data_IF_132743276263
#
_entry.id   IF_132743276263
#
_cell.length_a   1.000
_cell.length_b   1.000
_cell.length_c   1.000
_cell.angle_alpha   90.00
_cell.angle_beta   90.00
_cell.angle_gamma   90.00
#
_symmetry.space_group_name_H-M   'P 1'
#
loop_
_entity.id
_entity.type
_entity.pdbx_description
1 polymer ?
#
# COMPACT_ATOMS: atom_id res chain seq x y z
N UNK A 1 -29.88 12.72 0.83
CA UNK A 1 -30.13 12.30 -0.18
C UNK A 1 -29.09 11.95 -0.88
N UNK A 2 -28.56 10.97 -1.12
CA UNK A 2 -27.04 10.85 -1.82
C UNK A 2 -27.69 11.16 -3.24
N UNK A 3 -27.04 12.92 -3.33
CA UNK A 3 -26.83 12.81 -5.03
C UNK A 3 -25.76 12.30 -5.93
N UNK A 4 -25.94 11.12 -6.39
CA UNK A 4 -25.45 10.02 -7.47
C UNK A 4 -25.33 11.11 -8.53
N UNK A 5 -24.08 11.52 -8.65
CA UNK A 5 -23.40 12.86 -9.80
C UNK A 5 -23.22 11.67 -10.82
N UNK A 6 -23.75 11.91 -11.99
CA UNK A 6 -23.99 10.87 -13.33
C UNK A 6 -22.27 11.38 -13.37
N UNK A 7 -21.61 10.31 -14.16
CA UNK A 7 -20.20 10.26 -14.63
C UNK A 7 -20.51 11.02 -15.68
N UNK A 8 -21.39 10.84 -16.53
CA UNK A 8 -21.52 11.48 -17.76
C UNK A 8 -21.11 12.90 -17.92
N UNK A 9 -21.38 13.34 -16.56
CA UNK A 9 -21.58 14.92 -16.30
C UNK A 9 -20.27 15.46 -15.79
N UNK A 10 -19.83 14.24 -15.12
CA UNK A 10 -18.67 14.96 -14.48
C UNK A 10 -17.14 14.29 -15.56
N UNK A 11 -17.25 13.61 -16.52
CA UNK A 11 -16.32 13.10 -17.00
C UNK A 11 -15.40 14.10 -17.77
N UNK A 12 -15.90 14.83 -18.66
CA UNK A 12 -15.29 16.18 -19.61
C UNK A 12 -14.39 17.13 -18.44
N UNK A 13 -15.09 17.47 -17.31
CA UNK A 13 -13.99 18.15 -16.27
C UNK A 13 -12.41 17.83 -15.73
N UNK A 14 -13.29 16.44 -15.06
CA UNK A 14 -12.32 15.62 -15.07
C UNK A 14 -10.78 15.36 -16.40
N UNK A 15 -11.27 15.15 -16.79
CA UNK A 15 -10.47 14.98 -18.24
C UNK A 15 -9.65 16.00 -19.10
N UNK A 16 -10.55 17.07 -18.85
CA UNK A 16 -9.89 18.65 -19.06
C UNK A 16 -8.45 18.59 -18.04
N UNK A 17 -8.88 18.62 -16.67
CA UNK A 17 -8.30 18.76 -15.74
C UNK A 17 -6.78 17.84 -15.81
N UNK A 18 -7.18 17.00 -16.20
CA UNK A 18 -6.31 15.58 -16.04
C UNK A 18 -5.20 16.09 -17.36
N UNK A 19 -5.97 16.55 -18.77
CA UNK A 19 -5.21 17.05 -19.83
C UNK A 19 -4.26 18.02 -19.73
N UNK A 20 -4.77 19.28 -18.92
CA UNK A 20 -4.31 20.54 -18.88
C UNK A 20 -2.90 20.02 -18.16
N UNK A 21 -3.03 19.18 -16.82
CA UNK A 21 -1.93 18.91 -16.40
C UNK A 21 -0.26 18.28 -17.26
N UNK A 22 -1.10 17.28 -17.92
CA UNK A 22 -0.33 16.62 -18.70
C UNK A 22 0.16 17.31 -19.85
N UNK A 23 -0.22 18.76 -20.45
CA UNK A 23 0.24 19.39 -21.23
C UNK A 23 1.52 20.62 -20.30
N UNK A 24 1.46 20.81 -19.42
CA UNK A 24 2.24 21.61 -18.52
C UNK A 24 3.43 20.88 -18.56
N UNK A 25 4.01 19.76 -18.97
CA UNK A 25 5.30 19.06 -19.02
C UNK A 25 5.74 19.02 -17.34
N UNK A 26 5.22 19.02 -16.53
CA UNK A 26 5.41 19.16 -15.14
C UNK A 26 5.26 17.80 -14.99
N UNK A 27 6.84 17.12 -13.93
CA UNK A 27 6.50 16.22 -13.56
C UNK A 27 5.18 15.21 -12.93
N UNK A 28 4.88 13.96 -14.26
CA UNK A 28 4.06 13.53 -13.63
C UNK A 28 3.84 12.84 -12.07
N UNK A 29 4.99 12.38 -11.76
CA UNK A 29 5.50 11.51 -10.79
C UNK A 29 6.14 12.49 -10.26
N UNK A 30 6.14 13.08 -8.56
CA UNK A 30 6.88 13.35 -8.20
C UNK A 30 8.63 12.92 -7.74
N UNK A 31 9.10 13.47 -8.55
CA UNK A 31 10.98 13.39 -7.88
C UNK A 31 10.96 13.27 -7.38
N UNK A 32 10.46 13.81 -5.64
CA UNK A 32 10.66 13.22 -4.57
C UNK A 32 11.00 11.36 -4.45
N UNK A 33 12.06 11.79 -4.09
CA UNK A 33 12.84 10.06 -4.56
C UNK A 33 11.66 9.15 -4.67
N UNK A 34 11.70 8.07 -6.25
CA UNK A 34 11.11 6.98 -5.88
C UNK A 34 12.14 6.68 -4.76
N UNK A 35 11.65 5.93 -3.15
CA UNK A 35 12.37 5.74 -2.54
C UNK A 35 13.20 4.76 -2.91
N UNK A 36 14.55 4.97 -3.39
CA UNK A 36 15.15 3.90 -4.29
C UNK A 36 14.59 2.21 -3.59
N UNK A 37 13.90 1.19 -4.89
CA UNK A 37 12.77 0.75 -3.75
C UNK A 37 13.28 0.28 -3.14
N UNK A 38 12.30 0.40 -1.94
CA UNK A 38 12.94 -0.22 -0.28
C UNK A 38 13.30 -1.41 -1.00
N UNK A 39 14.70 -1.30 -0.01
CA UNK A 39 15.19 -2.86 0.04
C UNK A 39 14.77 -4.24 0.47
N UNK A 40 13.62 -4.09 0.12
CA UNK A 40 12.52 -4.78 0.66
C UNK A 40 12.13 -5.96 0.33
N UNK A 41 12.34 -6.21 -0.58
CA UNK A 41 12.53 -7.76 -1.23
C UNK A 41 13.86 -8.04 -2.17
N UNK A 42 15.16 -7.10 -2.42
CA UNK A 42 16.22 -7.27 -2.64
C UNK A 42 17.03 -8.27 -1.79
N UNK A 43 17.59 -9.35 -2.20
CA UNK A 43 18.12 -9.99 -1.48
C UNK A 43 19.51 -9.58 -1.66
N UNK A 44 20.14 -9.69 -0.11
CA UNK A 44 21.19 -9.14 0.06
C UNK A 44 22.08 -10.45 0.13
N UNK A 45 23.91 -10.15 0.25
CA UNK A 45 24.86 -11.55 0.63
C UNK A 45 24.78 -11.80 1.62
N UNK A 46 24.42 -10.71 2.78
CA UNK A 46 24.14 -11.03 4.17
C UNK A 46 22.90 -11.23 4.90
N UNK A 47 21.55 -11.60 4.36
CA UNK A 47 20.39 -12.16 4.06
C UNK A 47 20.71 -13.34 4.84
N UNK A 48 20.13 -14.08 5.72
CA UNK A 48 19.34 -15.56 6.24
C UNK A 48 18.62 -16.52 4.93
N UNK A 49 18.72 -17.38 4.65
CA UNK A 49 18.55 -17.79 3.82
C UNK A 49 16.74 -18.21 4.40
N UNK A 50 16.70 -18.06 4.82
CA UNK A 50 14.99 -17.60 5.24
C UNK A 50 14.14 -16.71 4.92
N UNK A 51 15.48 -15.36 5.51
CA UNK A 51 15.22 -14.19 4.69
C UNK A 51 15.06 -13.48 3.21
N UNK A 52 16.36 -14.40 2.56
CA UNK A 52 16.34 -14.52 0.98
C UNK A 52 14.67 -15.07 0.71
N UNK A 53 14.44 -16.21 1.17
CA UNK A 53 13.32 -17.16 0.95
C UNK A 53 12.30 -16.61 0.65
N UNK A 54 11.80 -15.30 1.91
CA UNK A 54 10.86 -14.67 2.67
C UNK A 54 10.85 -13.33 1.52
N UNK A 55 11.88 -12.93 1.13
CA UNK A 55 12.29 -12.08 -0.16
C UNK A 55 11.16 -12.35 -1.58
N UNK A 56 11.81 -13.65 -1.68
CA UNK A 56 11.59 -13.97 -3.09
C UNK A 56 10.22 -14.26 -3.33
N UNK A 57 9.40 -15.18 -2.08
CA UNK A 57 7.97 -15.50 -2.01
C UNK A 57 7.19 -14.23 -2.39
N UNK A 58 7.75 -13.39 -1.47
CA UNK A 58 7.17 -11.78 -1.27
C UNK A 58 6.50 -11.27 -2.92
N UNK A 59 7.84 -11.13 -3.39
CA UNK A 59 8.34 -10.52 -5.26
C UNK A 59 7.97 -11.58 -5.78
N UNK A 60 7.50 -12.52 -6.17
CA UNK A 60 7.47 -13.72 -7.30
C UNK A 60 6.22 -14.29 -7.28
N UNK A 61 5.02 -14.18 -5.77
CA UNK A 61 3.61 -14.64 -5.47
C UNK A 61 2.71 -13.57 -5.09
N UNK A 62 3.61 -12.76 -4.01
CA UNK A 62 2.25 -11.94 -2.83
C UNK A 62 2.01 -10.30 -3.59
N UNK A 63 3.19 -9.92 -4.37
CA UNK A 63 3.36 -9.02 -5.04
C UNK A 63 2.68 -8.60 -6.23
N UNK A 64 2.45 -9.67 -6.88
CA UNK A 64 1.75 -9.46 -8.37
C UNK A 64 -0.02 -9.98 -7.98
N UNK A 65 -0.23 -10.55 -6.80
CA UNK A 65 -1.65 -10.91 -6.55
C UNK A 65 -2.37 -9.62 -5.91
N UNK A 66 -1.52 -8.73 -5.02
CA UNK A 66 -1.82 -7.51 -4.47
C UNK A 66 -1.99 -6.52 -5.20
N UNK A 67 -0.98 -6.67 -6.61
CA UNK A 67 -0.80 -5.34 -6.94
C UNK A 67 -2.34 -5.30 -8.32
N UNK A 68 -2.81 -6.59 -8.47
CA UNK A 68 -4.31 -7.06 -8.86
C UNK A 68 -5.27 -6.37 -8.48
N UNK A 69 -5.00 -6.15 -7.01
CA UNK A 69 -6.35 -5.54 -6.33
C UNK A 69 -6.10 -4.49 -6.28
N UNK A 70 -5.09 -3.61 -6.94
CA UNK A 70 -4.56 -2.28 -6.79
C UNK A 70 -4.24 -1.96 -5.21
N UNK A 71 -3.34 -3.00 -4.40
CA UNK A 71 -2.64 -2.59 -3.54
C UNK A 71 -0.79 -2.80 -3.85
N UNK A 72 -0.13 -2.63 -2.63
CA UNK A 72 1.28 -2.84 -2.49
C UNK A 72 1.68 -3.12 -1.07
N UNK A 73 2.82 -3.90 -1.14
CA UNK A 73 3.29 -4.45 0.24
C UNK A 73 4.91 -4.11 0.58
N UNK A 74 5.03 -3.83 1.42
CA UNK A 74 7.11 -3.44 1.70
C UNK A 74 7.30 -4.26 2.73
N UNK A 75 8.25 -4.94 2.76
CA UNK A 75 8.96 -5.95 3.45
C UNK A 75 9.53 -5.02 4.35
N UNK A 76 9.66 -4.94 5.69
CA UNK A 76 10.26 -4.13 6.75
C UNK A 76 10.75 -5.21 7.52
N UNK A 77 11.12 -6.53 7.72
CA UNK A 77 11.99 -7.26 8.51
C UNK A 77 11.48 -8.57 8.71
N UNK A 78 12.17 -9.62 9.17
CA UNK A 78 11.96 -10.97 9.59
C UNK A 78 12.10 -10.68 11.20
N UNK A 79 12.16 -11.48 12.16
CA UNK A 79 12.38 -11.55 14.01
C UNK A 79 11.61 -12.21 14.48
N UNK A 80 11.98 -13.44 15.62
CA UNK A 80 10.92 -13.87 15.86
C UNK A 80 10.19 -15.44 15.79
N UNK A 81 10.16 -15.11 14.25
CA UNK A 81 9.20 -15.98 13.22
C UNK A 81 8.17 -15.28 12.81
N UNK A 82 7.89 -13.77 12.91
CA UNK A 82 7.31 -12.91 12.85
C UNK A 82 7.67 -11.88 11.33
N UNK A 83 7.22 -11.39 10.23
CA UNK A 83 7.41 -10.96 9.14
C UNK A 83 6.50 -9.93 9.42
N UNK A 84 6.94 -8.75 9.02
CA UNK A 84 6.67 -7.70 9.13
C UNK A 84 6.80 -6.71 7.82
N UNK A 85 5.27 -6.50 7.37
CA UNK A 85 5.26 -5.64 6.19
C UNK A 85 4.23 -4.66 6.84
N UNK A 86 4.60 -3.03 5.56
CA UNK A 86 3.99 -2.09 5.40
C UNK A 86 3.09 -2.49 4.32
N UNK A 87 1.72 -2.00 4.36
CA UNK A 87 0.62 -2.34 3.39
C UNK A 87 0.10 -0.91 2.86
N UNK A 88 0.12 -1.21 1.17
CA UNK A 88 -0.34 0.45 0.66
C UNK A 88 -1.70 -0.14 -0.15
N UNK A 89 -1.88 0.74 -0.50
CA UNK A 89 -3.41 1.01 -1.59
C UNK A 89 -4.28 1.01 -0.87
N UNK A 90 -5.15 0.14 -1.95
CA UNK A 90 -6.53 -0.86 -1.44
C UNK A 90 -6.38 -1.75 -0.34
N UNK A 91 -5.48 -1.80 0.29
CA UNK A 91 -5.20 -3.18 1.29
C UNK A 91 -5.30 -1.87 2.52
N UNK A 92 -5.23 -0.91 2.56
CA UNK A 92 -5.15 0.01 4.15
C UNK A 92 -6.83 0.19 4.32
N UNK A 93 -7.10 0.62 3.28
CA UNK A 93 -8.61 1.71 3.54
C UNK A 93 -9.92 0.96 3.81
N UNK A 94 -9.65 -0.65 4.32
CA UNK A 94 -11.16 -1.41 4.48
C UNK A 94 -10.33 -2.45 5.24
N UNK A 95 -10.76 -2.03 6.61
CA UNK A 95 -10.55 -3.43 7.88
C UNK A 95 -10.92 -4.49 7.42
N UNK A 96 -11.51 -5.19 6.94
CA UNK A 96 -11.89 -6.78 6.43
C UNK A 96 -11.20 -7.06 4.91
N UNK A 97 -10.70 -6.23 4.33
CA UNK A 97 -9.28 -6.56 3.18
C UNK A 97 -8.24 -6.74 3.83
N UNK A 98 -7.58 -5.96 4.79
CA UNK A 98 -6.66 -6.05 5.72
C UNK A 98 -6.45 -7.24 6.31
N UNK A 99 -7.71 -8.05 6.77
CA UNK A 99 -7.48 -9.10 7.42
C UNK A 99 -7.54 -10.49 6.84
N UNK A 100 -7.85 -10.40 5.66
CA UNK A 100 -8.05 -11.26 4.72
C UNK A 100 -6.56 -11.67 4.20
N UNK A 101 -6.62 -10.56 3.29
CA UNK A 101 -4.70 -10.12 2.87
C UNK A 101 -3.90 -10.82 3.28
N UNK A 102 -3.70 -9.90 4.87
CA UNK A 102 -2.88 -10.53 6.10
C UNK A 102 -2.79 -12.01 6.16
N UNK A 103 -4.14 -12.80 5.97
CA UNK A 103 -4.45 -13.90 6.46
C UNK A 103 -4.25 -15.13 5.23
N UNK A 104 -4.03 -14.74 4.06
CA UNK A 104 -3.44 -14.75 2.63
C UNK A 104 -2.32 -14.61 2.59
N UNK A 105 -1.61 -14.01 2.86
CA UNK A 105 0.39 -13.75 2.81
C UNK A 105 0.80 -14.67 3.95
N UNK A 106 0.08 -15.01 5.34
CA UNK A 106 0.79 -15.80 6.42
C UNK A 106 0.50 -17.14 5.56
N UNK A 107 -0.36 -17.41 5.63
CA UNK A 107 -0.63 -18.91 4.89
C UNK A 107 -0.22 -19.33 3.87
N UNK A 108 0.30 -18.14 3.06
CA UNK A 108 0.88 -18.87 1.89
C UNK A 108 2.60 -18.83 2.44
N UNK A 109 2.99 -17.82 3.33
CA UNK A 109 4.59 -18.13 3.82
C UNK A 109 4.73 -19.11 4.46
N UNK A 110 3.65 -19.66 5.26
CA UNK A 110 3.85 -20.82 6.61
C UNK A 110 3.99 -21.83 6.00
N UNK A 111 3.40 -21.82 4.57
CA UNK A 111 3.20 -23.61 3.73
C UNK A 111 5.04 -23.47 3.14
N UNK A 112 5.29 -22.43 2.52
CA UNK A 112 6.98 -22.83 2.39
C UNK A 112 7.93 -22.13 2.95
N UNK A 113 7.94 -21.36 4.13
CA UNK A 113 8.90 -21.20 5.26
C UNK A 113 8.41 -21.69 6.80
N UNK A 114 8.67 -22.25 6.89
CA UNK A 114 7.95 -23.00 8.21
C UNK A 114 8.37 -22.20 9.65
N UNK A 115 9.26 -21.49 9.19
CA UNK A 115 9.72 -20.97 10.53
C UNK A 115 8.93 -19.50 10.58
N UNK A 116 7.90 -18.71 9.72
CA UNK A 116 7.02 -18.27 10.17
C UNK A 116 5.92 -18.49 11.03
N UNK A 117 5.76 -17.54 11.58
CA UNK A 117 4.58 -18.01 12.41
C UNK A 117 3.64 -17.26 12.39
N UNK A 118 3.51 -15.40 12.44
CA UNK A 118 2.95 -14.30 11.96
C UNK A 118 2.86 -13.74 11.24
N UNK A 119 2.38 -12.92 10.52
CA UNK A 119 2.53 -11.79 9.65
C UNK A 119 1.90 -10.63 10.50
N UNK A 120 2.87 -9.33 10.71
CA UNK A 120 2.17 -8.25 11.29
C UNK A 120 2.35 -6.76 10.36
N UNK A 121 1.41 -5.96 10.13
CA UNK A 121 1.14 -4.72 9.86
C UNK A 121 1.78 -3.73 10.07
N UNK A 122 2.59 -3.40 9.74
CA UNK A 122 3.32 -2.31 10.88
C UNK A 122 3.07 -0.73 10.23
N UNK A 123 2.51 0.12 10.23
CA UNK A 123 2.40 1.89 9.97
C UNK A 123 3.76 2.40 10.31
N UNK A 124 4.63 3.63 9.67
CA UNK A 124 5.45 4.24 10.12
C UNK A 124 4.62 5.64 10.16
N UNK A 125 5.88 6.54 10.37
CA UNK A 125 5.29 8.06 10.63
C UNK A 125 5.13 9.18 9.84
N UNK A 126 5.04 8.32 8.76
CA UNK A 126 4.97 9.10 7.17
C UNK A 126 3.18 8.47 7.45
N UNK A 127 2.72 7.31 7.45
CA UNK A 127 1.14 6.55 7.63
C UNK A 127 0.30 7.56 8.78
N UNK A 128 1.17 7.78 9.95
CA UNK A 128 0.20 8.64 11.37
C UNK A 128 0.42 10.09 10.44
N UNK A 129 1.04 10.68 9.91
CA UNK A 129 0.90 11.95 9.53
C UNK A 129 -0.15 11.88 8.58
N UNK A 130 -0.52 11.22 7.32
CA UNK A 130 -1.43 11.19 6.62
C UNK A 130 -2.89 10.37 7.56
N UNK A 131 -2.73 10.09 8.29
CA UNK A 131 -3.98 9.71 9.55
C UNK A 131 -4.55 11.10 10.07
N UNK A 132 -3.27 12.01 10.21
CA UNK A 132 -3.67 12.97 11.28
C UNK A 132 -3.73 14.04 10.27
N UNK A 133 -3.30 14.25 9.13
CA UNK A 133 -3.89 15.29 8.13
C UNK A 133 -5.29 14.89 7.67
N UNK A 134 -5.46 13.36 7.45
CA UNK A 134 -7.15 12.93 6.76
C UNK A 134 -8.23 13.43 7.57
N UNK A 135 -7.89 13.04 9.12
CA UNK A 135 -8.75 13.50 10.45
C UNK A 135 -9.35 14.83 10.45
N UNK A 136 -8.02 15.61 9.88
CA UNK A 136 -8.05 17.06 10.37
C UNK A 136 -9.11 17.89 9.35
N UNK A 137 -8.76 17.17 7.82
CA UNK A 137 -9.60 17.62 6.36
C UNK A 137 -11.07 17.31 6.74
N UNK A 138 -10.87 16.07 7.62
CA UNK A 138 -12.81 15.83 7.78
C UNK A 138 -13.13 16.88 8.83
N UNK A 139 -12.64 17.16 9.52
CA UNK A 139 -13.22 18.02 10.64
C UNK A 139 -13.18 19.53 9.83
N UNK A 140 -12.16 19.88 9.39
CA UNK A 140 -12.81 21.01 8.50
C UNK A 140 -13.67 20.87 7.42
N UNK A 141 -14.26 19.60 7.08
CA UNK A 141 -15.03 19.72 6.10
C UNK A 141 -16.91 19.31 6.81
N UNK A 142 -16.51 19.14 7.55
CA UNK A 142 -17.95 18.96 8.71
C UNK A 142 -18.34 20.16 9.53
N UNK A 143 -17.88 21.42 9.04
CA UNK A 143 -18.31 22.77 9.43
C UNK A 143 -19.50 22.83 8.67
N UNK A 144 -20.71 22.82 8.55
CA UNK A 144 -21.76 22.75 7.56
C UNK A 144 -22.07 24.24 8.04
N UNK A 145 -22.30 24.71 6.28
CA UNK A 145 -23.12 26.43 5.98
C UNK A 145 -24.42 26.04 6.39
N UNK A 146 -24.73 26.79 8.06
CA UNK A 146 -26.32 27.09 8.15
C UNK A 146 -26.94 27.80 7.09
#
# INVERSE_FOLDING_TARGET
MDEEVDWAVMKPDIFATIMDFLQTGKAVVNDGEVPEGPEDTMIHPDDDDTVAMIKELLESRVKPMVQEDGGDITYKGFREGIVYLKMKGSCTGCPSSSVTLKSGIKNMLQFYVPEVKDVVEVKDEEDQLIEDALEKMEKNFSGTPD
#
